data_IF_214753632685
#
_entry.id   IF_214753632685
#
_cell.length_a   1.000
_cell.length_b   1.000
_cell.length_c   1.000
_cell.angle_alpha   90.00
_cell.angle_beta   90.00
_cell.angle_gamma   90.00
#
_symmetry.space_group_name_H-M   'P 1'
#
loop_
_entity.id
_entity.type
_entity.pdbx_description
1 polymer ?
#
# COMPACT_ATOMS: atom_id res chain seq x y z
N UNK A 1 -40.51 22.92 9.83
CA UNK A 1 -39.40 22.22 9.73
C UNK A 1 -38.19 22.10 8.27
N UNK A 2 -37.58 22.64 8.24
CA UNK A 2 -36.50 22.01 6.98
C UNK A 2 -35.99 20.52 7.54
N UNK A 3 -36.49 19.66 6.61
CA UNK A 3 -35.25 18.36 6.13
C UNK A 3 -33.68 18.77 6.58
N UNK A 4 -33.59 18.43 7.38
CA UNK A 4 -31.72 17.96 7.31
C UNK A 4 -31.70 17.11 6.41
N UNK A 5 -30.42 17.25 5.46
CA UNK A 5 -29.83 16.82 4.49
C UNK A 5 -29.81 15.63 4.72
N UNK A 6 -30.12 14.74 3.92
CA UNK A 6 -29.11 12.91 4.25
C UNK A 6 -28.01 12.66 4.72
N UNK A 7 -27.28 12.30 4.94
CA UNK A 7 -26.04 11.92 5.68
C UNK A 7 -25.53 11.18 4.56
N UNK A 8 -24.58 11.67 3.52
CA UNK A 8 -24.36 11.39 2.12
C UNK A 8 -23.45 9.88 3.14
N UNK A 9 -23.70 8.43 2.55
CA UNK A 9 -23.69 7.37 3.45
C UNK A 9 -21.71 7.56 3.20
N UNK A 10 -21.19 7.14 4.57
CA UNK A 10 -19.91 7.11 5.19
C UNK A 10 -19.32 6.08 3.68
N UNK A 11 -18.07 7.09 2.95
CA UNK A 11 -16.94 6.15 1.97
C UNK A 11 -16.43 6.12 3.05
N UNK A 12 -16.10 4.43 2.98
CA UNK A 12 -14.86 3.95 3.91
C UNK A 12 -13.19 4.17 2.47
N UNK A 13 -12.68 5.23 2.82
CA UNK A 13 -11.50 5.26 1.95
C UNK A 13 -10.77 4.21 2.54
N UNK A 14 -10.11 3.29 1.16
CA UNK A 14 -9.38 2.32 1.41
C UNK A 14 -8.39 2.28 2.00
N UNK A 15 -7.75 2.33 3.39
CA UNK A 15 -6.17 2.24 3.77
C UNK A 15 -5.96 1.11 4.30
N UNK A 16 -5.40 0.49 3.34
CA UNK A 16 -4.44 -0.97 3.51
C UNK A 16 -3.23 -0.70 4.12
N UNK A 17 -3.21 -1.19 5.53
CA UNK A 17 -2.69 -1.35 6.66
C UNK A 17 -2.18 -2.37 6.48
N UNK A 18 -0.62 -2.86 5.65
CA UNK A 18 -0.15 -4.15 5.97
C UNK A 18 1.22 -4.18 6.89
N UNK A 19 1.13 -4.59 8.27
CA UNK A 19 2.13 -4.74 8.64
C UNK A 19 2.51 -6.58 8.18
N UNK A 20 3.20 -6.33 7.52
CA UNK A 20 3.74 -7.62 6.76
C UNK A 20 5.29 -7.76 7.33
N UNK A 21 5.90 -8.98 8.12
CA UNK A 21 6.74 -9.29 8.95
C UNK A 21 7.14 -10.47 7.66
N UNK A 22 7.16 -9.83 6.39
CA UNK A 22 7.35 -10.92 5.21
C UNK A 22 8.73 -10.34 4.39
N UNK A 23 9.50 -10.91 4.54
CA UNK A 23 10.80 -10.86 3.83
C UNK A 23 10.78 -10.11 2.50
N UNK A 24 11.57 -8.93 1.94
CA UNK A 24 11.52 -8.03 0.83
C UNK A 24 11.73 -8.86 -0.19
N UNK A 25 11.86 -9.79 -0.27
CA UNK A 25 12.08 -10.93 -1.87
C UNK A 25 10.30 -11.26 -2.39
N UNK A 26 9.56 -11.21 -0.89
CA UNK A 26 7.88 -11.21 -0.97
C UNK A 26 7.09 -10.23 -1.68
N UNK A 27 7.84 -9.48 -1.51
CA UNK A 27 7.14 -8.10 -2.22
C UNK A 27 6.76 -7.60 -3.53
N UNK A 28 7.48 -9.12 -4.22
CA UNK A 28 7.43 -8.82 -5.44
C UNK A 28 7.46 -10.15 -6.15
N UNK A 29 6.78 -10.66 -7.02
CA UNK A 29 6.62 -12.22 -7.89
C UNK A 29 8.09 -12.97 -7.23
N UNK A 30 8.27 -13.47 -6.84
CA UNK A 30 9.62 -14.51 -6.07
C UNK A 30 10.20 -14.83 -7.44
N UNK A 31 11.57 -15.19 -7.47
CA UNK A 31 12.30 -15.86 -9.34
C UNK A 31 11.38 -17.39 -8.74
N UNK A 32 11.19 -17.62 -10.11
CA UNK A 32 10.93 -19.22 -10.50
C UNK A 32 9.25 -18.96 -10.21
N UNK A 33 8.63 -17.75 -9.91
CA UNK A 33 7.22 -18.03 -9.65
C UNK A 33 7.06 -18.50 -8.25
N UNK A 34 7.86 -19.37 -7.14
CA UNK A 34 7.36 -20.11 -6.05
C UNK A 34 6.57 -18.78 -5.43
N UNK A 35 6.90 -17.69 -5.24
CA UNK A 35 5.55 -17.18 -4.29
C UNK A 35 5.44 -16.02 -5.66
N UNK A 36 3.62 -15.73 -5.59
CA UNK A 36 2.89 -14.35 -6.94
C UNK A 36 2.86 -13.87 -5.78
N UNK A 37 3.02 -13.03 -4.76
CA UNK A 37 2.51 -12.42 -3.75
C UNK A 37 2.11 -10.81 -4.53
N UNK A 38 3.19 -10.21 -5.63
CA UNK A 38 2.05 -9.22 -6.04
C UNK A 38 1.29 -9.66 -6.92
N UNK A 39 0.71 -10.45 -7.50
CA UNK A 39 -0.15 -10.92 -8.25
C UNK A 39 -1.78 -10.97 -7.26
N UNK A 40 -1.45 -11.50 -6.02
CA UNK A 40 -2.25 -12.50 -5.20
C UNK A 40 -2.79 -10.83 -4.89
N UNK A 41 -1.98 -9.60 -4.57
CA UNK A 41 -2.62 -8.70 -3.68
C UNK A 41 -3.16 -7.93 -4.36
N UNK A 42 -2.70 -8.02 -6.19
CA UNK A 42 -3.93 -6.88 -7.18
C UNK A 42 -4.82 -7.74 -7.34
N UNK A 43 -4.79 -8.72 -7.94
CA UNK A 43 -5.29 -9.59 -8.72
C UNK A 43 -6.76 -10.20 -7.80
N UNK A 44 -6.18 -10.83 -6.19
CA UNK A 44 -7.17 -11.73 -5.68
C UNK A 44 -7.39 -11.02 -4.55
N UNK A 45 -6.90 -10.05 -4.10
CA UNK A 45 -7.15 -9.49 -2.61
C UNK A 45 -8.07 -7.91 -2.84
N UNK A 46 -7.36 -6.74 -3.67
CA UNK A 46 -7.67 -5.42 -3.71
C UNK A 46 -9.76 -5.55 -4.48
N UNK A 47 -9.53 -6.80 -6.03
CA UNK A 47 -10.79 -6.41 -6.45
C UNK A 47 -12.06 -7.60 -4.96
N UNK A 48 -11.43 -8.05 -4.27
CA UNK A 48 -13.13 -8.31 -3.59
C UNK A 48 -13.19 -7.71 -2.71
N UNK A 49 -12.41 -7.36 -2.00
CA UNK A 49 -12.51 -5.39 -1.13
C UNK A 49 -13.27 -4.88 -1.54
N UNK A 50 -13.23 -4.22 -2.92
CA UNK A 50 -13.64 -3.20 -3.43
C UNK A 50 -15.33 -3.80 -3.96
N UNK A 51 -15.31 -5.06 -4.29
CA UNK A 51 -16.63 -5.42 -4.33
C UNK A 51 -17.80 -5.80 -3.30
N UNK A 52 -16.73 -5.64 -2.41
CA UNK A 52 -17.53 -6.06 -0.65
C UNK A 52 -17.88 -5.09 0.07
N UNK A 53 -17.31 -4.62 -0.22
CA UNK A 53 -17.00 -2.96 0.94
C UNK A 53 -17.49 -1.60 -0.20
N UNK A 54 -18.26 -0.73 0.37
CA UNK A 54 -18.17 0.64 0.24
C UNK A 54 -16.99 1.34 -0.04
N UNK A 55 -15.87 0.59 -0.77
CA UNK A 55 -14.99 1.48 -1.52
C UNK A 55 -15.34 2.50 -2.79
N UNK A 56 -14.16 3.30 -3.09
CA UNK A 56 -14.46 4.02 -4.51
C UNK A 56 -12.94 3.31 -4.88
N UNK A 57 -13.49 2.82 -5.92
CA UNK A 57 -12.32 1.86 -6.39
C UNK A 57 -10.85 3.08 -7.42
N UNK A 58 -11.54 4.24 -8.22
CA UNK A 58 -11.10 4.95 -8.94
C UNK A 58 -9.96 5.73 -8.06
N UNK A 59 -8.24 5.92 -8.55
CA UNK A 59 -7.23 5.57 -7.82
C UNK A 59 -6.88 6.89 -7.04
N UNK A 60 -7.54 8.37 -7.81
CA UNK A 60 -7.73 9.28 -6.45
C UNK A 60 -8.77 8.89 -5.05
N UNK A 61 -9.01 8.05 -4.94
CA UNK A 61 -9.36 7.64 -3.59
C UNK A 61 -8.69 6.66 -3.03
N UNK A 62 -8.08 6.19 -3.88
CA UNK A 62 -6.81 5.00 -3.41
C UNK A 62 -5.46 5.24 -2.61
N UNK A 63 -4.79 4.94 -1.67
CA UNK A 63 -3.37 5.49 -0.95
C UNK A 63 -3.29 4.53 -0.14
N UNK A 64 -1.68 4.29 -0.27
CA UNK A 64 -0.86 2.74 0.49
C UNK A 64 -0.51 3.84 1.29
N UNK A 65 -0.27 2.70 2.84
CA UNK A 65 0.47 2.92 3.94
C UNK A 65 1.44 1.99 4.93
N UNK A 66 2.08 2.02 4.68
CA UNK A 66 3.16 0.62 5.67
C UNK A 66 4.00 1.37 6.47
N UNK A 67 4.67 0.71 7.67
CA UNK A 67 5.09 0.86 8.34
C UNK A 67 6.91 -0.26 8.30
N UNK A 68 7.92 0.38 8.44
CA UNK A 68 9.21 -0.65 8.34
C UNK A 68 9.55 -1.23 6.75
N UNK A 69 9.37 -2.75 6.64
CA UNK A 69 9.53 -2.87 5.55
C UNK A 69 8.17 -2.91 4.61
N UNK A 70 6.82 -2.60 5.58
CA UNK A 70 5.85 -2.65 4.59
C UNK A 70 5.80 -1.06 4.41
N UNK A 71 6.17 -0.32 4.42
CA UNK A 71 6.70 0.94 3.90
C UNK A 71 7.42 1.02 3.00
N UNK A 72 8.25 0.02 2.79
CA UNK A 72 8.96 0.61 1.52
C UNK A 72 8.83 -0.42 0.48
N UNK A 73 7.47 -1.83 0.60
CA UNK A 73 6.68 -2.20 -0.31
C UNK A 73 5.53 -1.34 -0.76
N UNK A 74 5.19 -0.75 0.00
CA UNK A 74 4.35 0.73 -0.15
C UNK A 74 4.70 1.51 -1.12
N UNK A 75 5.55 1.93 -1.20
CA UNK A 75 6.53 2.89 -2.46
C UNK A 75 6.57 2.16 -3.34
N UNK A 76 7.23 0.91 -3.26
CA UNK A 76 7.41 0.16 -4.51
C UNK A 76 6.07 -0.29 -5.64
N UNK A 77 4.87 -0.47 -4.75
CA UNK A 77 3.98 -0.51 -5.26
C UNK A 77 3.26 0.46 -6.06
N UNK A 78 3.47 1.53 -5.13
CA UNK A 78 2.99 2.89 -5.71
C UNK A 78 3.52 3.26 -7.29
N UNK A 79 4.57 3.01 -7.05
CA UNK A 79 5.72 3.30 -7.96
C UNK A 79 5.42 2.34 -9.70
N UNK A 80 5.38 0.83 -8.95
CA UNK A 80 5.57 -0.28 -10.04
C UNK A 80 4.00 -0.42 -10.91
N UNK A 81 2.56 0.53 -9.76
CA UNK A 81 1.22 -0.06 -10.15
C UNK A 81 1.02 1.48 -10.17
N UNK A 82 1.43 3.04 -10.93
CA UNK A 82 0.94 4.15 -10.84
C UNK A 82 -0.41 4.35 -11.07
N UNK A 83 -1.15 3.38 -11.66
CA UNK A 83 -2.50 3.42 -11.71
C UNK A 83 -3.24 2.80 -10.58
N UNK A 84 -3.12 2.52 -9.32
CA UNK A 84 -3.95 2.03 -8.51
C UNK A 84 -3.58 2.70 -7.07
N UNK A 85 -2.75 3.89 -7.17
CA UNK A 85 -2.22 4.58 -6.14
C UNK A 85 -2.05 6.29 -6.34
N UNK A 86 -2.70 7.15 -5.68
CA UNK A 86 -2.73 8.46 -5.73
C UNK A 86 -1.41 9.26 -4.59
N UNK A 87 -1.35 8.21 -3.57
CA UNK A 87 -0.08 8.18 -2.59
C UNK A 87 0.51 7.10 -2.20
N UNK A 88 1.47 7.33 -1.64
CA UNK A 88 1.92 6.28 -0.60
C UNK A 88 3.05 7.35 0.34
N UNK A 89 2.32 6.60 1.99
CA UNK A 89 3.06 6.81 3.03
C UNK A 89 4.20 6.02 3.85
N UNK A 90 5.21 7.13 4.68
CA UNK A 90 5.63 5.99 5.38
C UNK A 90 6.68 5.41 4.91
N UNK A 91 7.40 5.77 3.65
CA UNK A 91 8.38 5.09 2.65
C UNK A 91 9.60 4.05 3.00
N UNK A 92 9.85 4.30 4.58
CA UNK A 92 11.08 3.89 4.78
C UNK A 92 12.05 4.12 3.95
N UNK A 93 12.54 4.86 3.50
CA UNK A 93 13.92 5.32 2.36
C UNK A 93 15.10 5.98 3.25
N UNK A 94 15.86 5.63 3.08
CA UNK A 94 16.93 6.31 3.79
C UNK A 94 17.94 6.86 2.54
N UNK A 95 18.52 7.93 3.07
CA UNK A 95 19.44 8.79 1.84
C UNK A 95 20.92 8.36 2.08
N UNK A 96 21.95 8.32 1.01
CA UNK A 96 23.08 8.06 1.55
C UNK A 96 23.92 8.62 2.73
N UNK A 97 23.44 9.84 3.22
CA UNK A 97 24.02 10.97 3.95
C UNK A 97 23.42 10.40 5.55
N UNK A 98 22.50 9.51 5.50
CA UNK A 98 21.64 8.86 6.77
C UNK A 98 22.56 7.70 6.99
N UNK A 99 22.59 7.36 5.94
CA UNK A 99 22.98 6.00 5.95
C UNK A 99 24.79 6.02 6.58
N UNK A 100 25.57 7.01 5.69
CA UNK A 100 26.96 7.21 6.58
C UNK A 100 26.98 7.78 7.97
N UNK A 101 25.96 8.80 7.81
CA UNK A 101 25.97 9.07 9.67
C UNK A 101 25.49 7.97 10.77
N UNK A 102 24.92 6.69 9.96
CA UNK A 102 24.32 6.03 11.26
C UNK A 102 25.24 4.81 10.69
N UNK A 103 26.49 4.83 11.74
CA UNK A 103 27.20 3.04 11.96
C UNK A 103 26.86 1.94 11.72
N UNK A 104 25.70 1.87 13.05
CA UNK A 104 24.85 1.05 12.89
C UNK A 104 24.23 0.57 11.61
N UNK A 105 24.14 0.95 10.74
CA UNK A 105 23.60 0.76 9.34
C UNK A 105 24.61 0.67 8.48
N UNK A 106 25.68 0.76 8.61
CA UNK A 106 27.32 1.26 7.92
C UNK A 106 27.39 0.03 8.07
N UNK A 107 27.36 -1.58 7.69
CA UNK A 107 27.93 -2.94 8.37
C UNK A 107 29.41 -2.89 7.30
#
# INVERSE_FOLDING_TARGET
>A
MPKRPAKTPAIIPVMIITKLDIPVIILKNAYQNRVRYEDMFFQEFIPPIDATFRTRAAIVFRAGAGLSMGGWGTLVYALRHPEMFTAAFRAAVWTEEEIINTPELAG
#
